data_IF_621381425945
#
_entry.id   IF_621381425945
#
_cell.length_a   1.000
_cell.length_b   1.000
_cell.length_c   1.000
_cell.angle_alpha   90.00
_cell.angle_beta   90.00
_cell.angle_gamma   90.00
#
_symmetry.space_group_name_H-M   'P 1'
#
loop_
_entity.id
_entity.type
_entity.pdbx_description
1 polymer ?
#
# COMPACT_ATOMS: atom_id res chain seq x y z
N UNK A 1 7.66 -13.01 0.61
CA UNK A 1 8.87 -13.93 1.87
C UNK A 1 9.57 -13.16 2.12
N UNK A 2 9.74 -12.41 3.62
CA UNK A 2 10.88 -11.81 4.12
C UNK A 2 11.98 -12.79 4.72
N UNK A 3 13.11 -12.28 4.10
CA UNK A 3 14.51 -12.94 5.23
C UNK A 3 15.19 -11.71 5.36
N UNK A 4 15.87 -11.87 6.51
CA UNK A 4 16.89 -10.85 6.94
C UNK A 4 17.83 -10.86 6.08
N UNK A 5 18.01 -9.12 6.39
CA UNK A 5 18.96 -8.39 5.36
C UNK A 5 17.78 -8.32 4.36
N UNK A 6 16.94 -8.56 3.54
CA UNK A 6 15.78 -7.69 2.78
C UNK A 6 15.56 -6.22 3.28
N UNK A 7 15.27 -5.51 2.23
CA UNK A 7 14.94 -4.39 2.29
C UNK A 7 13.88 -3.60 1.97
N UNK A 8 12.81 -2.25 2.51
CA UNK A 8 12.04 -2.24 2.56
C UNK A 8 12.22 -0.35 2.11
N UNK A 9 11.72 0.10 0.77
CA UNK A 9 12.15 1.14 0.57
C UNK A 9 10.52 2.51 0.78
N UNK A 10 10.77 3.01 1.58
CA UNK A 10 9.58 4.25 2.13
C UNK A 10 10.14 5.67 0.97
N UNK A 11 8.75 6.16 1.30
CA UNK A 11 9.24 8.07 1.31
C UNK A 11 9.06 8.93 2.20
N UNK A 12 9.82 9.97 2.07
CA UNK A 12 9.76 11.28 3.05
C UNK A 12 8.37 11.82 3.17
N UNK A 13 7.46 11.84 1.91
CA UNK A 13 5.90 12.17 1.65
C UNK A 13 4.98 11.11 2.51
N UNK A 14 5.09 9.97 2.49
CA UNK A 14 4.15 9.12 3.48
C UNK A 14 3.72 9.75 4.75
N UNK A 15 2.25 9.32 4.62
CA UNK A 15 2.13 9.04 5.82
C UNK A 15 2.58 8.07 7.07
N UNK A 16 2.49 8.63 8.70
CA UNK A 16 3.07 7.54 9.39
C UNK A 16 2.24 6.08 9.40
N UNK A 17 1.55 5.84 9.40
CA UNK A 17 0.80 4.90 8.98
C UNK A 17 1.21 3.41 7.98
N UNK A 18 1.93 4.39 6.72
CA UNK A 18 2.93 3.71 5.75
C UNK A 18 4.04 3.33 5.91
N UNK A 19 4.80 4.14 7.14
CA UNK A 19 5.86 4.22 7.73
C UNK A 19 6.45 2.82 8.88
N UNK A 20 5.45 3.33 9.73
CA UNK A 20 5.63 2.76 11.19
C UNK A 20 5.83 1.30 10.99
N UNK A 21 4.64 0.71 10.56
CA UNK A 21 4.43 -0.98 10.29
C UNK A 21 5.61 -1.32 9.93
N UNK A 22 6.31 -0.83 8.60
CA UNK A 22 7.66 -1.39 8.01
C UNK A 22 8.68 -0.86 9.38
N UNK A 23 8.89 -0.30 9.61
CA UNK A 23 10.07 0.03 10.70
C UNK A 23 10.37 -1.45 11.79
N UNK A 24 8.77 -1.05 12.19
CA UNK A 24 8.27 -2.13 13.16
C UNK A 24 8.69 -3.47 12.77
N UNK A 25 8.04 -4.28 11.31
CA UNK A 25 8.68 -5.58 10.86
C UNK A 25 10.05 -5.78 10.61
N UNK A 26 10.60 -4.53 10.19
CA UNK A 26 12.02 -4.82 9.89
C UNK A 26 13.26 -5.38 11.15
N UNK A 27 12.52 -4.28 12.74
CA UNK A 27 12.82 -4.70 14.03
C UNK A 27 12.71 -6.48 13.85
N UNK A 28 11.80 -6.85 14.03
CA UNK A 28 11.07 -8.06 14.00
C UNK A 28 11.82 -9.20 13.47
N UNK A 29 12.31 -8.66 11.80
CA UNK A 29 13.10 -9.82 10.70
C UNK A 29 14.03 -9.36 10.65
N UNK A 30 14.92 -8.37 11.46
CA UNK A 30 16.37 -7.95 10.02
C UNK A 30 16.31 -7.59 9.37
N UNK A 31 15.19 -6.78 8.88
CA UNK A 31 15.12 -6.42 7.61
C UNK A 31 15.95 -4.61 7.69
N UNK A 32 16.10 -3.86 6.84
CA UNK A 32 16.50 -2.66 6.59
C UNK A 32 15.53 -1.89 5.64
N UNK A 33 15.11 -0.69 6.42
CA UNK A 33 13.90 0.33 6.07
C UNK A 33 15.14 1.71 5.32
N UNK A 34 15.09 1.65 4.62
CA UNK A 34 15.42 2.98 3.35
C UNK A 34 14.36 4.37 2.91
N UNK A 35 14.91 5.03 3.48
CA UNK A 35 13.67 6.37 2.70
C UNK A 35 14.40 7.43 1.61
N UNK A 36 13.49 7.31 0.64
CA UNK A 36 13.55 8.17 -0.76
C UNK A 36 13.00 9.95 0.14
N UNK A 37 14.04 10.58 -0.92
CA UNK A 37 14.20 12.05 0.01
C UNK A 37 12.95 12.98 -0.70
N UNK A 38 12.66 14.08 -0.81
CA UNK A 38 12.11 14.97 -1.32
C UNK A 38 12.63 15.74 -2.07
N UNK A 39 12.31 16.69 -2.63
CA UNK A 39 12.62 17.86 -3.04
C UNK A 39 12.22 18.95 -2.41
N UNK A 40 13.01 20.25 -2.10
CA UNK A 40 12.60 21.40 -1.78
C UNK A 40 11.56 22.16 -2.49
N UNK A 41 10.71 21.54 -3.64
CA UNK A 41 9.13 21.87 -3.85
C UNK A 41 8.17 20.50 -3.28
N UNK A 42 8.28 19.58 -2.58
CA UNK A 42 7.87 19.01 -2.03
C UNK A 42 7.34 17.55 -3.36
N UNK A 43 8.30 17.57 -4.12
CA UNK A 43 7.90 16.07 -5.04
C UNK A 43 8.54 14.82 -4.87
N UNK A 44 8.42 14.04 -4.83
CA UNK A 44 9.04 13.03 -4.79
C UNK A 44 10.42 12.86 -5.55
N UNK A 45 11.48 13.04 -5.14
CA UNK A 45 12.92 12.59 -5.54
C UNK A 45 12.78 11.53 -6.25
N UNK A 46 12.55 11.34 -7.53
CA UNK A 46 12.50 10.13 -8.33
C UNK A 46 14.49 9.17 -8.34
N UNK A 47 15.12 10.27 -8.31
CA UNK A 47 16.48 9.86 -8.44
C UNK A 47 17.10 9.77 -7.22
N UNK A 48 16.65 9.91 -5.76
CA UNK A 48 16.91 9.52 -4.72
C UNK A 48 16.13 8.09 -4.13
N UNK A 49 14.95 7.66 -4.71
CA UNK A 49 14.44 6.89 -4.80
C UNK A 49 14.91 5.36 -5.41
N UNK A 50 15.32 5.63 -6.61
CA UNK A 50 16.27 4.96 -7.66
C UNK A 50 17.15 4.75 -6.66
N UNK A 51 18.38 5.50 -5.97
CA UNK A 51 19.31 5.13 -5.60
C UNK A 51 19.04 4.65 -4.42
N UNK A 52 17.88 4.09 -3.83
CA UNK A 52 17.51 3.40 -2.34
C UNK A 52 17.45 2.04 -2.63
N UNK A 53 17.27 1.78 -4.43
CA UNK A 53 16.63 0.42 -4.89
C UNK A 53 17.73 -0.68 -4.81
N UNK A 54 17.74 -2.25 -4.29
CA UNK A 54 18.54 -2.87 -5.09
C UNK A 54 17.68 -4.16 -4.93
N UNK A 55 18.79 -5.52 -5.20
CA UNK A 55 18.32 -6.34 -5.24
C UNK A 55 17.76 -7.31 -4.52
N UNK A 56 17.83 -6.42 -3.13
CA UNK A 56 17.25 -6.86 -1.48
C UNK A 56 16.07 -6.59 -1.02
N UNK A 57 16.08 -5.23 -2.23
CA UNK A 57 14.56 -4.27 -1.93
C UNK A 57 13.37 -5.55 -2.39
N UNK A 58 12.22 -5.75 -1.65
CA UNK A 58 10.82 -6.24 -1.66
C UNK A 58 10.04 -5.46 -1.40
N UNK A 59 9.49 -4.45 -1.09
CA UNK A 59 8.73 -3.46 -1.24
C UNK A 59 9.35 -2.01 -1.61
N UNK A 60 8.62 -1.29 -1.82
CA UNK A 60 8.75 -0.05 -2.25
C UNK A 60 7.10 0.46 -1.51
N UNK A 61 7.09 1.05 -0.66
CA UNK A 61 6.22 1.94 -0.09
C UNK A 61 5.79 3.37 -0.04
N UNK A 62 4.63 4.12 -0.90
CA UNK A 62 4.83 5.25 -1.68
C UNK A 62 3.51 5.55 -1.08
N UNK A 63 2.96 7.06 -0.80
CA UNK A 63 1.75 7.67 -1.01
C UNK A 63 1.19 7.83 -2.85
N UNK A 64 -0.45 8.08 -2.85
CA UNK A 64 -0.47 8.44 -4.04
C UNK A 64 -0.39 9.75 -3.87
N UNK A 65 -0.70 10.35 -3.48
CA UNK A 65 -0.52 11.83 -3.06
C UNK A 65 -0.23 11.91 -1.34
N UNK A 66 0.52 12.76 -0.61
CA UNK A 66 0.81 13.34 0.34
C UNK A 66 -0.20 13.58 1.14
N UNK A 67 -0.57 13.47 2.36
CA UNK A 67 -1.72 13.87 3.10
C UNK A 67 -1.03 15.49 4.22
N UNK A 68 0.23 15.37 4.01
CA UNK A 68 0.81 16.56 4.79
C UNK A 68 0.92 18.33 3.32
N UNK A 69 1.19 17.92 2.71
CA UNK A 69 1.13 18.52 1.51
C UNK A 69 0.98 18.71 0.21
N UNK A 70 0.01 17.62 -0.25
CA UNK A 70 -1.08 17.26 -1.23
C UNK A 70 -0.54 17.03 -2.60
N UNK A 71 0.97 17.43 -2.37
CA UNK A 71 2.01 16.59 -4.02
C UNK A 71 1.10 15.36 -4.44
N UNK A 72 1.25 15.08 -5.60
CA UNK A 72 0.71 14.13 -6.27
C UNK A 72 2.68 13.00 -6.66
N UNK A 73 2.07 12.24 -6.90
CA UNK A 73 3.13 11.16 -6.79
C UNK A 73 3.10 10.05 -8.37
N UNK A 74 4.38 10.87 -8.99
CA UNK A 74 4.02 9.57 -10.74
C UNK A 74 4.17 8.53 -9.99
N UNK A 75 2.91 7.42 -9.95
CA UNK A 75 2.82 6.25 -9.21
C UNK A 75 3.20 5.53 -10.21
N UNK A 76 3.15 5.27 -11.26
CA UNK A 76 3.37 4.74 -12.57
C UNK A 76 4.54 4.28 -12.76
N UNK A 77 5.35 5.19 -12.19
CA UNK A 77 6.59 5.60 -12.54
C UNK A 77 7.57 5.12 -11.54
N UNK A 78 6.96 4.97 -10.01
CA UNK A 78 7.43 4.76 -8.93
C UNK A 78 7.54 3.14 -8.93
N UNK A 79 6.18 2.43 -9.49
CA UNK A 79 6.04 1.29 -9.72
C UNK A 79 6.72 0.45 -10.72
N UNK A 80 6.84 0.86 -11.91
CA UNK A 80 7.94 0.66 -12.99
C UNK A 80 9.22 0.82 -11.65
N UNK A 81 9.93 1.38 -11.82
CA UNK A 81 11.45 1.30 -10.11
C UNK A 81 10.97 0.30 -9.49
N UNK A 82 9.97 0.30 -9.10
CA UNK A 82 9.49 -1.25 -8.27
C UNK A 82 10.18 -2.04 -8.56
N UNK A 83 8.92 -2.58 -9.77
CA UNK A 83 9.64 -3.86 -10.77
C UNK A 83 10.68 -3.82 -11.21
N UNK A 84 11.79 -3.20 -11.58
CA UNK A 84 12.94 -3.08 -12.24
C UNK A 84 13.52 -3.69 -11.10
N UNK A 85 13.46 -3.66 -10.23
CA UNK A 85 14.20 -4.05 -8.57
C UNK A 85 13.78 -5.16 -8.28
N UNK A 86 12.58 -5.81 -9.22
CA UNK A 86 11.96 -7.07 -8.21
C UNK A 86 11.26 -6.94 -7.21
N UNK A 87 11.15 -5.63 -6.40
CA UNK A 87 10.13 -5.66 -5.21
C UNK A 87 8.72 -5.05 -5.78
N UNK A 88 7.67 -5.17 -4.95
CA UNK A 88 6.24 -5.19 -5.02
C UNK A 88 6.01 -3.14 -4.66
N UNK A 89 4.90 -2.79 -5.46
CA UNK A 89 4.72 -1.46 -5.74
C UNK A 89 3.71 -1.37 -4.85
N UNK A 90 3.58 -0.82 -3.47
CA UNK A 90 2.59 -0.69 -2.38
C UNK A 90 2.35 0.59 -1.98
N UNK A 91 0.61 0.87 -2.66
CA UNK A 91 0.45 2.38 -2.55
C UNK A 91 0.03 2.91 -1.58
N UNK A 92 -0.65 3.72 -0.71
CA UNK A 92 -1.12 4.36 0.08
C UNK A 92 -1.93 5.17 -0.60
N UNK A 93 -3.24 5.11 -0.91
CA UNK A 93 -4.45 5.99 -2.04
C UNK A 93 -5.44 6.71 -0.46
N UNK A 94 -5.15 6.62 0.80
CA UNK A 94 -5.91 7.23 1.89
C UNK A 94 -6.31 8.27 1.33
N UNK A 95 -5.33 9.15 0.70
CA UNK A 95 -5.49 10.74 0.74
C UNK A 95 -6.16 10.54 -0.53
N UNK A 96 -5.62 9.95 -1.53
CA UNK A 96 -6.12 10.29 -2.61
C UNK A 96 -7.37 9.65 -3.82
N UNK A 97 -7.59 8.72 -2.55
CA UNK A 97 -8.93 7.78 -3.08
C UNK A 97 -10.34 8.90 -3.57
N UNK A 98 -10.24 9.97 -2.33
CA UNK A 98 -11.32 11.05 -2.65
C UNK A 98 -11.39 12.21 -3.58
N UNK A 99 -10.50 12.11 -4.01
CA UNK A 99 -9.94 13.68 -4.90
C UNK A 99 -9.99 12.43 -6.56
N UNK A 100 -9.80 11.55 -7.08
CA UNK A 100 -9.92 10.91 -8.33
C UNK A 100 -10.06 9.91 -8.24
N UNK A 101 -10.04 8.76 -9.42
CA UNK A 101 -10.18 7.51 -10.38
C UNK A 101 -9.06 6.96 -9.95
N UNK A 102 -8.51 5.57 -9.28
CA UNK A 102 -7.78 4.62 -8.86
C UNK A 102 -7.98 3.57 -9.73
N UNK A 103 -6.92 3.91 -10.62
CA UNK A 103 -6.88 2.46 -11.67
C UNK A 103 -5.73 2.09 -11.45
N UNK A 104 -6.13 1.08 -10.67
CA UNK A 104 -4.47 0.02 -10.32
C UNK A 104 -3.92 -0.53 -11.81
N UNK A 105 -4.55 -0.81 -12.61
CA UNK A 105 -3.91 -1.61 -13.16
C UNK A 105 -3.09 -0.58 -14.34
N UNK A 106 -3.77 0.28 -14.70
CA UNK A 106 -3.36 1.61 -15.07
C UNK A 106 -1.73 1.83 -14.93
N UNK A 107 -1.80 2.17 -13.42
CA UNK A 107 -1.00 2.64 -12.47
C UNK A 107 0.28 1.40 -11.73
N UNK A 108 0.00 0.24 -12.26
CA UNK A 108 0.91 -1.04 -12.23
C UNK A 108 0.55 -1.24 -10.86
N UNK A 109 0.12 -0.75 -10.00
CA UNK A 109 0.41 -1.26 -7.81
C UNK A 109 -0.18 -2.39 -7.87
N UNK A 110 0.87 -3.38 -7.23
CA UNK A 110 0.82 -4.89 -6.93
C UNK A 110 -0.12 -4.41 -5.34
N UNK A 111 -0.56 -4.00 -4.52
CA UNK A 111 -1.04 -3.16 -3.72
C UNK A 111 -1.25 -1.85 -3.36
N UNK A 112 -2.76 -1.76 -2.88
CA UNK A 112 -3.67 -0.14 -2.95
C UNK A 112 -4.12 -0.61 -1.79
N UNK A 113 -3.67 0.46 -0.58
CA UNK A 113 -4.41 0.78 0.71
C UNK A 113 -5.48 1.77 0.48
N UNK A 114 -6.72 2.39 0.97
CA UNK A 114 -7.53 3.37 1.08
C UNK A 114 -8.34 3.12 2.56
N UNK A 115 -9.01 4.33 2.93
CA UNK A 115 -10.10 4.64 4.10
C UNK A 115 -11.19 5.00 3.64
N UNK A 116 -12.49 4.10 3.30
CA UNK A 116 -13.67 5.01 2.95
C UNK A 116 -14.27 5.89 3.57
N UNK A 117 -13.88 6.35 4.59
CA UNK A 117 -14.22 7.62 5.48
C UNK A 117 -14.01 8.95 5.44
N UNK A 118 -13.29 9.04 4.22
CA UNK A 118 -12.37 9.80 3.73
C UNK A 118 -13.20 10.54 2.69
N UNK A 119 -14.32 9.45 1.58
CA UNK A 119 -15.44 9.76 0.46
C UNK A 119 -16.47 8.98 0.93
N UNK A 120 -17.08 9.59 2.01
CA UNK A 120 -18.39 9.38 2.83
C UNK A 120 -18.75 8.05 2.91
N UNK A 121 -18.06 7.19 3.21
CA UNK A 121 -18.15 5.83 3.89
C UNK A 121 -17.68 5.68 5.10
N UNK A 122 -17.73 4.82 6.31
CA UNK A 122 -17.45 3.84 7.14
C UNK A 122 -16.06 3.97 7.09
N UNK A 123 -15.75 3.72 8.81
CA UNK A 123 -14.27 4.02 9.14
C UNK A 123 -14.02 2.10 8.97
N UNK A 124 -13.30 1.69 7.89
CA UNK A 124 -12.82 0.58 7.20
C UNK A 124 -11.67 0.88 6.60
N UNK A 125 -11.02 0.09 6.67
CA UNK A 125 -9.55 0.09 5.88
C UNK A 125 -9.92 -0.86 4.83
N UNK A 126 -9.59 -0.45 3.47
CA UNK A 126 -9.76 -1.29 2.44
C UNK A 126 -8.42 -2.22 1.74
N UNK A 127 -8.04 -3.15 1.54
CA UNK A 127 -6.84 -3.28 0.58
C UNK A 127 -7.54 -3.60 -0.71
N UNK A 128 -6.60 -3.67 -1.33
CA UNK A 128 -6.37 -4.38 -2.76
C UNK A 128 -5.25 -4.83 -2.82
N UNK A 129 -5.25 -6.14 -3.42
CA UNK A 129 -3.31 -6.55 -3.71
C UNK A 129 -3.88 -7.61 -5.13
N UNK A 130 -3.25 -8.18 -6.30
CA UNK A 130 -3.19 -8.69 -6.64
C UNK A 130 -3.29 -10.19 -7.00
N UNK A 131 -4.10 -10.35 -7.66
CA UNK A 131 -5.35 -12.06 -7.49
C UNK A 131 -3.28 -13.11 -6.81
N UNK A 132 -2.52 -13.15 -8.21
CA UNK A 132 -1.37 -13.95 -7.65
C UNK A 132 -0.85 -13.47 -6.40
N UNK A 133 -0.82 -12.35 -5.65
CA UNK A 133 -0.14 -11.85 -4.39
C UNK A 133 -0.70 -12.41 -3.60
N UNK A 134 -2.19 -12.48 -3.76
CA UNK A 134 -3.33 -12.88 -2.61
C UNK A 134 -3.24 -14.55 -2.79
N UNK A 135 -3.12 -14.93 -3.61
CA UNK A 135 -3.27 -16.65 -4.11
C UNK A 135 -1.71 -17.64 -3.37
N UNK A 136 -0.99 -16.48 -3.42
CA UNK A 136 0.41 -17.17 -2.85
C UNK A 136 0.86 -16.47 -1.41
N UNK A 137 0.02 -15.85 -0.87
CA UNK A 137 0.61 -15.81 0.38
C UNK A 137 -0.62 -16.17 1.06
N UNK A 138 0.60 -16.34 2.63
CA UNK A 138 0.25 -17.61 3.57
C UNK A 138 -1.02 -16.34 4.52
N UNK A 139 -2.20 -16.17 4.72
CA UNK A 139 -2.85 -15.14 5.97
C UNK A 139 -2.96 -15.81 7.10
N UNK A 140 -2.52 -14.88 8.33
CA UNK A 140 -2.52 -15.19 9.53
C UNK A 140 -3.85 -15.07 10.34
N UNK A 141 -4.43 -15.98 10.05
CA UNK A 141 -6.13 -16.13 10.91
C UNK A 141 -6.19 -17.20 11.16
N UNK A 142 -7.31 -17.10 11.81
CA UNK A 142 -8.04 -18.47 12.89
C UNK A 142 -8.31 -19.43 11.80
N UNK A 143 -8.15 -20.71 12.32
CA UNK A 143 -8.52 -21.88 11.29
C UNK A 143 -9.84 -21.99 10.87
N UNK A 144 -11.16 -21.58 11.17
CA UNK A 144 -12.21 -21.86 10.32
C UNK A 144 -12.57 -20.32 9.81
N UNK A 145 -11.93 -19.61 9.65
CA UNK A 145 -12.34 -18.65 8.86
C UNK A 145 -11.98 -18.71 7.42
N UNK A 146 -12.82 -18.59 6.34
CA UNK A 146 -12.90 -18.80 5.19
C UNK A 146 -11.75 -18.67 4.33
N UNK A 147 -11.21 -19.21 3.32
CA UNK A 147 -10.31 -19.42 2.21
C UNK A 147 -10.96 -18.83 1.06
N UNK A 148 -12.31 -18.88 0.83
CA UNK A 148 -12.87 -18.51 -0.79
C UNK A 148 -14.13 -17.72 0.12
N UNK A 149 -14.79 -16.87 -0.73
CA UNK A 149 -13.85 -16.47 -2.15
C UNK A 149 -12.70 -15.67 -1.79
N UNK A 150 -11.68 -15.19 -2.55
CA UNK A 150 -10.47 -14.89 -2.51
C UNK A 150 -9.63 -13.52 -1.86
N UNK A 151 -10.70 -12.77 -1.56
CA UNK A 151 -11.31 -11.43 -0.70
C UNK A 151 -10.88 -12.00 0.70
N UNK A 152 -12.11 -12.98 1.30
CA UNK A 152 -11.87 -13.20 2.47
C UNK A 152 -11.19 -13.93 2.90
N UNK A 153 -9.99 -14.67 2.33
CA UNK A 153 -8.71 -15.33 3.00
C UNK A 153 -8.19 -14.38 3.56
N UNK A 154 -7.95 -13.13 3.56
CA UNK A 154 -6.90 -12.17 4.53
C UNK A 154 -7.97 -11.21 5.80
N UNK A 155 -9.03 -11.69 5.65
CA UNK A 155 -10.48 -11.34 6.64
C UNK A 155 -10.35 -12.18 7.90
N UNK A 156 -9.96 -11.54 9.01
CA UNK A 156 -9.63 -12.53 10.39
C UNK A 156 -10.92 -13.13 10.85
N UNK A 157 -11.79 -12.80 10.97
CA UNK A 157 -13.36 -13.18 11.54
C UNK A 157 -14.76 -12.57 10.60
N UNK A 158 -15.74 -12.70 11.63
CA UNK A 158 -16.91 -11.87 11.65
C UNK A 158 -17.08 -10.47 10.52
N UNK A 159 -17.30 -10.52 9.82
CA UNK A 159 -17.22 -9.07 8.67
C UNK A 159 -17.93 -8.04 9.59
N UNK A 160 -18.07 -6.83 9.52
CA UNK A 160 -18.64 -5.71 9.84
C UNK A 160 -19.48 -5.44 8.69
N UNK A 161 -20.69 -6.30 8.54
CA UNK A 161 -21.74 -6.29 7.35
C UNK A 161 -22.81 -4.35 7.42
N UNK A 162 -22.89 -3.90 8.27
CA UNK A 162 -22.95 -2.66 8.08
C UNK A 162 -22.47 -1.96 8.01
N UNK A 163 -21.08 -2.12 7.72
CA UNK A 163 -20.30 -0.89 7.51
C UNK A 163 -19.70 -1.47 5.82
N UNK A 164 -20.02 -2.38 5.50
CA UNK A 164 -19.60 -2.96 4.46
C UNK A 164 -21.00 -2.18 3.59
N UNK A 165 -21.73 -2.86 3.98
CA UNK A 165 -23.45 -2.26 3.46
C UNK A 165 -22.68 -0.18 3.12
N UNK A 166 -22.89 0.56 4.33
CA UNK A 166 -22.14 1.78 4.17
C UNK A 166 -21.16 1.94 3.02
N UNK A 167 -20.16 1.11 3.02
CA UNK A 167 -19.00 1.47 2.02
C UNK A 167 -19.69 1.01 0.56
N UNK A 168 -20.48 -0.03 0.13
CA UNK A 168 -21.51 -0.08 -0.99
C UNK A 168 -21.97 0.84 -1.30
N UNK A 169 -22.76 1.58 -0.31
CA UNK A 169 -23.41 2.87 -0.43
C UNK A 169 -22.50 4.46 -0.67
N UNK A 170 -21.52 4.50 -0.06
CA UNK A 170 -20.69 5.17 -0.74
C UNK A 170 -19.86 5.34 -2.09
N UNK A 171 -19.41 4.30 -2.83
CA UNK A 171 -19.10 3.89 -3.88
C UNK A 171 -20.29 4.10 -5.13
N UNK A 172 -21.55 3.98 -4.76
CA UNK A 172 -22.60 4.24 -5.77
C UNK A 172 -23.29 5.68 -5.58
N UNK A 173 -22.93 6.29 -4.46
CA UNK A 173 -22.90 7.95 -4.20
C UNK A 173 -22.11 8.35 -5.40
N UNK A 174 -20.47 8.24 -5.24
CA UNK A 174 -19.38 9.15 -5.71
C UNK A 174 -19.31 8.53 -7.42
#
# INVERSE_FOLDING_TARGET
TFAAGNEIVVTQLDHDGNVSPWLELARDLDLTVRFAEIRDDTTLDLDSLAAQLSERTRVVAFPWASNAVGTLVDVARVAELAHEAGALAWADAVHYAPHGPTDVTAAGVDVLLCSPYKYFGPHLGVAFARRELLESWRPYKVRPAADEPLGHRFETGTLPHELLAGFVSAVRYI
#
